data_IF_572447746632
#
_entry.id   IF_572447746632
#
_cell.length_a   1.000
_cell.length_b   1.000
_cell.length_c   1.000
_cell.angle_alpha   90.00
_cell.angle_beta   90.00
_cell.angle_gamma   90.00
#
_symmetry.space_group_name_H-M   'P 1'
#
loop_
_entity.id
_entity.type
_entity.pdbx_description
1 polymer ?
#
# COMPACT_ATOMS: atom_id res chain seq x y z
N UNK A 1 -2.46 11.01 -4.66
CA UNK A 1 -1.97 9.76 -3.69
C UNK A 1 -1.23 8.78 -4.51
N UNK A 2 -0.25 7.91 -3.68
CA UNK A 2 0.79 7.03 -4.12
C UNK A 2 0.16 5.96 -3.66
N UNK A 3 -0.35 4.92 -4.25
CA UNK A 3 0.06 3.10 -4.25
C UNK A 3 0.70 2.81 -3.59
N UNK A 4 0.43 2.00 -2.64
CA UNK A 4 2.29 0.96 -2.65
C UNK A 4 1.72 -0.65 -2.09
N UNK A 5 2.02 -0.75 -2.70
CA UNK A 5 2.37 -2.66 -3.28
C UNK A 5 3.57 -2.88 -2.67
N UNK A 6 2.89 -3.99 -2.13
CA UNK A 6 4.13 -5.21 -0.20
C UNK A 6 4.79 -4.48 0.46
N UNK A 7 3.18 -3.05 0.93
CA UNK A 7 4.05 -2.57 1.79
C UNK A 7 3.94 -3.25 3.57
N UNK A 8 3.74 -4.38 3.30
CA UNK A 8 3.61 -5.04 4.93
C UNK A 8 5.03 -5.76 4.99
N UNK A 9 5.53 -5.93 3.66
CA UNK A 9 7.12 -5.83 3.56
C UNK A 9 8.24 -5.17 4.12
N UNK A 10 9.14 -5.38 4.32
CA UNK A 10 10.52 -4.67 4.38
C UNK A 10 10.77 -3.52 3.70
N UNK A 11 10.77 -3.37 2.52
CA UNK A 11 10.52 -2.70 1.44
C UNK A 11 9.70 -1.67 1.09
N UNK A 12 8.22 -2.20 1.04
CA UNK A 12 6.94 -1.33 0.49
C UNK A 12 6.62 -0.80 1.77
N UNK A 13 6.51 -1.50 3.40
CA UNK A 13 6.72 -0.59 4.21
C UNK A 13 7.39 0.69 5.16
N UNK A 14 8.82 0.40 4.30
CA UNK A 14 10.07 1.55 4.39
C UNK A 14 9.21 2.99 3.49
N UNK A 15 8.87 2.54 1.86
CA UNK A 15 8.66 3.65 1.49
C UNK A 15 7.01 4.09 1.74
N UNK A 16 6.03 3.20 2.14
CA UNK A 16 4.38 3.48 2.85
C UNK A 16 5.38 4.68 4.11
N UNK A 17 5.65 4.24 4.45
CA UNK A 17 6.37 5.19 5.95
C UNK A 17 7.28 6.32 5.60
N UNK A 18 8.17 6.50 4.99
CA UNK A 18 8.77 7.55 4.28
C UNK A 18 7.91 8.60 3.65
N UNK A 19 6.84 8.32 2.56
CA UNK A 19 5.90 9.12 1.80
C UNK A 19 4.97 9.50 2.95
N UNK A 20 4.26 9.24 4.35
CA UNK A 20 3.40 9.60 5.23
C UNK A 20 4.34 10.38 5.79
N UNK A 21 5.47 10.22 6.05
CA UNK A 21 6.64 11.58 6.93
C UNK A 21 6.61 12.43 5.97
N UNK A 22 6.74 12.13 4.98
CA UNK A 22 6.62 13.68 3.66
C UNK A 22 5.73 14.38 3.74
N UNK A 23 4.40 13.89 4.17
CA UNK A 23 2.85 15.07 3.88
C UNK A 23 2.40 15.19 2.43
N UNK A 24 3.35 14.91 1.56
CA UNK A 24 3.06 15.74 0.11
C UNK A 24 1.96 15.06 -0.64
N UNK A 25 1.98 13.38 -0.57
CA UNK A 25 0.90 12.81 -0.91
C UNK A 25 0.73 12.16 -0.08
N UNK A 26 -0.80 11.53 0.08
CA UNK A 26 -1.93 10.32 0.75
C UNK A 26 -1.20 9.65 0.18
N UNK A 27 -1.02 8.02 0.79
CA UNK A 27 -0.38 6.87 0.95
C UNK A 27 -1.90 5.92 0.84
N UNK A 28 -1.99 5.23 0.00
CA UNK A 28 -2.85 4.06 -0.13
C UNK A 28 -2.06 2.49 -0.30
N UNK A 29 -2.05 1.61 0.76
CA UNK A 29 -1.73 0.34 0.85
C UNK A 29 -2.05 -0.52 0.58
N UNK A 30 -2.12 -1.93 -0.45
CA UNK A 30 -2.04 -2.86 -0.93
C UNK A 30 -1.60 -3.71 0.25
N UNK A 31 -2.81 -4.20 0.71
CA UNK A 31 -2.66 -5.77 1.53
C UNK A 31 -3.11 -6.94 1.18
N UNK A 32 -3.12 -8.16 1.33
CA UNK A 32 -3.91 -9.31 1.38
C UNK A 32 -4.42 -9.33 3.02
N UNK A 33 -3.66 -8.67 3.99
CA UNK A 33 -4.21 -8.72 5.05
C UNK A 33 -4.93 -7.41 5.50
N UNK A 34 -5.35 -6.93 5.88
CA UNK A 34 -6.06 -5.60 6.25
C UNK A 34 -5.83 -5.53 7.65
N UNK A 35 -6.48 -6.83 8.46
CA UNK A 35 -6.06 -7.30 9.91
C UNK A 35 -4.65 -7.35 10.71
N UNK A 36 -3.75 -7.41 9.80
CA UNK A 36 -2.01 -7.61 10.05
C UNK A 36 -1.50 -6.54 11.17
N UNK A 37 -0.61 -6.34 12.06
CA UNK A 37 -0.35 -5.52 13.11
C UNK A 37 0.11 -4.83 11.99
N UNK A 38 1.01 -5.27 11.13
CA UNK A 38 1.56 -3.94 10.06
C UNK A 38 0.89 -2.91 9.12
N UNK A 39 0.05 -3.44 8.68
CA UNK A 39 -1.30 -3.02 8.10
C UNK A 39 -2.08 -1.77 8.67
N UNK A 40 -2.13 -2.21 10.47
CA UNK A 40 -2.93 -1.93 11.38
C UNK A 40 -1.65 -0.42 12.13
N UNK A 41 -0.55 -0.73 11.72
CA UNK A 41 0.70 0.21 11.91
C UNK A 41 0.30 1.08 10.73
N UNK A 42 0.33 0.86 9.94
CA UNK A 42 0.53 1.55 8.68
C UNK A 42 -0.52 2.86 8.59
N UNK A 43 -2.18 2.23 8.86
CA UNK A 43 -3.52 2.60 8.97
C UNK A 43 -3.54 4.05 10.35
N UNK A 44 -2.99 3.80 11.08
CA UNK A 44 -2.28 4.27 12.73
C UNK A 44 -1.58 5.35 12.14
N UNK A 45 -0.60 5.23 10.95
CA UNK A 45 0.19 6.23 10.62
C UNK A 45 -0.48 7.59 9.52
N UNK A 46 -1.64 6.79 9.17
CA UNK A 46 -2.16 7.46 8.27
C UNK A 46 -2.38 7.09 6.72
N UNK A 47 -1.46 5.93 6.56
CA UNK A 47 -2.07 5.25 5.21
C UNK A 47 -3.89 4.81 5.43
N UNK A 48 -4.40 4.60 3.67
CA UNK A 48 -5.00 4.31 3.23
C UNK A 48 -5.03 2.79 2.96
N UNK A 49 -5.80 2.04 3.59
CA UNK A 49 -5.57 0.63 3.52
C UNK A 49 -6.56 -0.17 2.90
N UNK A 50 -6.12 -0.99 1.92
CA UNK A 50 -7.17 -1.64 0.76
C UNK A 50 -6.56 -2.87 0.37
N UNK A 51 -7.24 -3.61 1.20
CA UNK A 51 -7.26 -5.17 0.50
C UNK A 51 -7.46 -5.88 -0.41
N UNK A 52 -6.63 -6.53 -1.06
CA UNK A 52 -5.96 -6.97 -2.22
C UNK A 52 -5.28 -7.73 -2.53
N UNK A 53 -4.95 -8.41 -4.21
CA UNK A 53 -4.16 -9.26 -4.25
C UNK A 53 -3.61 -8.89 -6.08
N UNK A 54 -2.13 -8.95 -6.09
CA UNK A 54 -1.45 -8.63 -7.14
C UNK A 54 -1.84 -9.66 -8.19
N UNK A 55 -2.14 -10.81 -7.99
CA UNK A 55 -3.20 -11.84 -9.11
C UNK A 55 -4.29 -11.37 -9.19
N UNK A 56 -4.93 -10.71 -8.67
CA UNK A 56 -5.99 -10.29 -9.04
C UNK A 56 -6.48 -9.17 -9.41
N UNK A 57 -6.73 -8.89 -11.30
CA UNK A 57 -6.92 -7.90 -11.86
C UNK A 57 -8.13 -6.71 -11.49
N UNK A 58 -9.61 -7.82 -10.47
CA UNK A 58 -10.15 -6.54 -10.49
C UNK A 58 -9.88 -5.70 -8.53
N UNK A 59 -9.23 -6.33 -8.45
CA UNK A 59 -8.68 -5.58 -7.09
C UNK A 59 -7.68 -4.62 -7.00
N UNK A 60 -6.81 -4.90 -8.06
CA UNK A 60 -5.71 -3.66 -8.64
C UNK A 60 -6.51 -2.85 -9.17
N UNK A 61 -7.02 -3.47 -10.21
CA UNK A 61 -8.01 -1.66 -10.69
C UNK A 61 -8.95 -0.85 -9.40
N UNK A 62 -9.45 -1.24 -8.66
CA UNK A 62 -10.17 -0.83 -7.12
C UNK A 62 -8.84 0.05 -6.66
N UNK A 63 -7.95 -0.72 -6.36
CA UNK A 63 -6.23 0.16 -5.35
C UNK A 63 -5.93 1.23 -6.21
N UNK A 64 -6.17 0.78 -7.54
CA UNK A 64 -5.17 1.99 -8.32
C UNK A 64 -6.39 2.85 -8.44
N UNK A 65 -7.96 3.19 -8.12
CA UNK A 65 -8.66 4.47 -9.08
C UNK A 65 -7.82 5.97 -7.60
N UNK A 66 -8.34 6.53 -8.48
CA UNK A 66 -7.59 8.15 -8.12
C UNK A 66 -5.97 7.66 -7.56
N UNK A 67 -5.09 7.13 -7.87
CA UNK A 67 -4.14 7.39 -7.24
C UNK A 67 -3.02 7.94 -8.75
N UNK A 68 -2.28 8.82 -8.00
CA UNK A 68 -1.31 9.65 -9.14
C UNK A 68 -0.02 8.83 -9.38
N UNK A 69 0.32 7.74 -8.45
CA UNK A 69 1.49 6.98 -8.88
C UNK A 69 1.29 5.47 -8.04
N UNK A 70 2.20 4.76 -8.49
CA UNK A 70 2.37 3.46 -7.90
C UNK A 70 3.52 2.98 -7.89
N UNK A 71 3.94 2.55 -6.57
CA UNK A 71 5.02 1.94 -6.39
C UNK A 71 4.94 0.15 -6.42
N UNK A 72 5.24 -0.35 -7.42
CA UNK A 72 5.10 -2.02 -7.59
C UNK A 72 6.46 -2.67 -7.21
N UNK A 73 6.08 -3.15 -6.24
CA UNK A 73 7.06 -4.30 -5.68
C UNK A 73 6.31 -5.60 -5.65
N UNK A 74 6.81 -6.58 -6.72
CA UNK A 74 6.19 -8.01 -7.12
C UNK A 74 7.24 -8.80 -6.30
N UNK A 75 7.14 -10.08 -4.82
CA UNK A 75 8.22 -11.09 -5.13
C UNK A 75 7.80 -12.30 -6.26
N UNK A 76 9.74 -12.87 -6.41
CA UNK A 76 9.56 -14.06 -6.91
C UNK A 76 8.74 -15.34 -6.96
N UNK A 77 8.01 -15.45 -6.10
CA UNK A 77 7.18 -16.89 -5.57
C UNK A 77 6.03 -17.57 -5.30
#
# INVERSE_FOLDING_TARGET
MILVTGATGAQGGSVAKALLEQGKFGVRVLTRNAGSEKALELAAAGAEIVTGDLDDKTSLLQAKQGVYGVFGLTNFW
#
